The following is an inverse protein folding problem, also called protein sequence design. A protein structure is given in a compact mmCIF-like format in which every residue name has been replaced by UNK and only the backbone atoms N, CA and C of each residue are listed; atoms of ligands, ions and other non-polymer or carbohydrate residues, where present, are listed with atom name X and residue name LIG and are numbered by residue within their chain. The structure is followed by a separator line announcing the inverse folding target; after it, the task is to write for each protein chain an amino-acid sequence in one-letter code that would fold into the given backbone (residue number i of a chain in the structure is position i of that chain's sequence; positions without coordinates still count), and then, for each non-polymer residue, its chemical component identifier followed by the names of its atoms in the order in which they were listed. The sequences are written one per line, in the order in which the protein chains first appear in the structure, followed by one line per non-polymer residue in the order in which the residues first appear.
data_IF_301456058106
#
_entry.id   IF_301456058106
#
_cell.length_a   1.000
_cell.length_b   1.000
_cell.length_c   1.000
_cell.angle_alpha   90.00
_cell.angle_beta   90.00
_cell.angle_gamma   90.00
#
_symmetry.space_group_name_H-M   'P 1'
#
loop_
_entity.id
_entity.type
_entity.pdbx_description
1 polymer ?
#
# COMPACT_ATOMS: atom_id res chain seq x y z
N UNK A 1 -2.73 55.82 -12.80
CA UNK A 1 -2.09 56.74 -11.80
C UNK A 1 -1.44 56.27 -10.85
N UNK A 2 -0.29 56.11 -10.33
CA UNK A 2 0.42 55.32 -9.59
C UNK A 2 1.01 53.95 -9.86
N UNK A 3 2.26 53.82 -10.58
CA UNK A 3 3.69 53.97 -10.21
C UNK A 3 4.09 52.51 -9.62
N UNK A 4 4.36 51.26 -10.09
CA UNK A 4 5.76 51.10 -10.21
C UNK A 4 6.95 51.40 -8.89
N UNK A 5 7.21 50.27 -8.52
CA UNK A 5 8.78 50.52 -8.30
C UNK A 5 9.56 49.37 -7.66
N UNK A 6 10.41 49.14 -9.08
CA UNK A 6 10.86 47.60 -8.97
C UNK A 6 12.22 47.80 -7.73
N UNK A 7 12.91 47.14 -7.01
CA UNK A 7 14.21 46.81 -6.44
C UNK A 7 15.11 45.98 -6.31
N UNK A 8 15.99 45.89 -7.12
CA UNK A 8 16.93 45.11 -7.74
C UNK A 8 17.74 44.99 -6.79
N UNK A 9 18.17 43.37 -7.14
CA UNK A 9 19.28 42.50 -5.91
C UNK A 9 20.52 43.38 -5.58
N UNK A 10 21.00 42.71 -4.40
CA UNK A 10 22.67 42.51 -4.86
C UNK A 10 22.99 40.64 -4.24
N UNK A 11 23.73 40.05 -5.29
CA UNK A 11 23.74 38.89 -5.63
C UNK A 11 25.40 38.72 -3.64
N UNK A 12 24.31 37.82 -2.37
CA UNK A 12 25.81 37.51 -2.29
C UNK A 12 26.57 36.07 -1.86
N UNK A 13 27.60 36.22 -2.18
CA UNK A 13 28.47 34.88 -2.10
C UNK A 13 28.99 34.83 -0.72
N UNK A 14 27.94 33.82 -0.39
CA UNK A 14 28.23 33.16 1.04
C UNK A 14 29.13 31.68 0.87
N UNK A 15 30.66 31.89 1.21
CA UNK A 15 31.84 30.99 1.24
C UNK A 15 31.23 29.58 1.98
N UNK A 16 32.00 28.74 1.43
CA UNK A 16 31.73 27.52 1.54
C UNK A 16 31.54 26.97 3.37
N UNK A 17 31.17 26.12 4.03
CA UNK A 17 30.95 25.01 5.17
C UNK A 17 31.04 23.61 4.53
N UNK A 18 31.74 22.66 4.04
CA UNK A 18 31.69 21.41 3.57
C UNK A 18 30.91 20.77 4.82
N UNK A 19 29.46 20.22 4.52
CA UNK A 19 28.93 19.59 5.72
C UNK A 19 30.07 18.83 6.70
N UNK A 20 30.34 19.26 7.50
CA UNK A 20 30.89 18.41 9.15
C UNK A 20 30.87 16.89 8.82
N UNK A 21 31.57 15.87 8.86
CA UNK A 21 31.18 14.88 8.63
C UNK A 21 30.30 14.48 10.09
N UNK A 22 28.95 14.69 9.94
CA UNK A 22 28.18 13.43 10.71
C UNK A 22 28.20 12.28 10.96
N UNK A 23 28.87 11.60 12.25
CA UNK A 23 29.27 10.21 13.10
C UNK A 23 28.22 9.42 12.30
N UNK A 24 28.77 8.54 11.43
CA UNK A 24 27.65 7.12 10.80
C UNK A 24 26.62 6.99 12.05
N UNK A 25 25.35 7.30 11.69
CA UNK A 25 24.30 7.01 12.24
C UNK A 25 24.31 5.76 13.26
N UNK A 26 24.73 5.49 14.30
CA UNK A 26 25.22 4.36 14.74
C UNK A 26 24.03 2.94 14.36
N UNK A 27 24.63 2.07 13.33
CA UNK A 27 23.84 1.28 12.77
C UNK A 27 22.91 0.35 14.12
N UNK A 28 21.84 0.91 14.11
CA UNK A 28 20.64 0.31 15.27
C UNK A 28 20.62 -0.90 15.09
N UNK A 29 21.09 -1.68 15.69
CA UNK A 29 21.32 -3.09 15.56
C UNK A 29 20.57 -3.77 15.73
N UNK A 30 19.41 -4.10 14.67
CA UNK A 30 18.27 -4.66 15.36
C UNK A 30 18.62 -6.10 16.33
N UNK A 31 17.29 -5.93 17.18
CA UNK A 31 17.49 -7.12 18.14
C UNK A 31 17.29 -8.50 16.66
N UNK A 32 18.28 -9.73 17.12
CA UNK A 32 17.76 -10.90 16.61
C UNK A 32 17.32 -11.77 17.26
N UNK A 33 16.43 -11.95 17.21
CA UNK A 33 15.33 -13.22 18.41
C UNK A 33 15.71 -13.98 17.52
N UNK A 34 15.87 -15.17 18.81
CA UNK A 34 16.15 -16.52 18.67
C UNK A 34 14.75 -17.54 18.36
N UNK A 35 14.95 -18.81 17.90
CA UNK A 35 13.97 -19.74 17.83
C UNK A 35 13.08 -19.91 19.09
N UNK A 36 13.50 -19.98 20.04
CA UNK A 36 13.07 -19.89 21.32
C UNK A 36 12.63 -18.24 22.16
N UNK A 37 12.90 -17.61 21.72
CA UNK A 37 12.16 -16.52 22.09
C UNK A 37 10.78 -16.13 21.36
N UNK A 38 10.90 -16.62 19.77
CA UNK A 38 9.74 -16.58 18.88
C UNK A 38 8.78 -17.42 18.74
N UNK A 39 7.70 -17.11 20.05
CA UNK A 39 6.61 -18.12 20.23
C UNK A 39 5.81 -18.83 18.78
N UNK A 40 6.56 -19.74 18.02
CA UNK A 40 5.43 -20.89 16.74
C UNK A 40 6.40 -19.19 15.33
N UNK A 41 7.42 -18.65 15.40
CA UNK A 41 7.88 -18.06 14.71
C UNK A 41 6.94 -16.49 14.48
N UNK A 42 6.42 -16.33 15.54
CA UNK A 42 5.52 -14.54 15.53
C UNK A 42 6.43 -13.56 16.15
N UNK A 43 6.08 -12.84 15.81
CA UNK A 43 7.05 -11.17 16.50
C UNK A 43 6.34 -11.42 17.61
N UNK A 44 7.13 -10.77 18.41
CA UNK A 44 7.32 -10.82 19.65
C UNK A 44 6.13 -9.61 20.25
N UNK A 45 5.48 -10.00 21.39
CA UNK A 45 4.11 -8.84 21.45
C UNK A 45 4.14 -7.71 21.47
N UNK A 46 5.38 -6.87 22.04
CA UNK A 46 5.72 -5.72 22.59
C UNK A 46 6.03 -5.25 20.89
N UNK A 47 5.98 -5.83 19.90
CA UNK A 47 6.38 -5.03 18.25
C UNK A 47 4.94 -4.51 17.87
N UNK A 48 4.02 -5.28 18.61
CA UNK A 48 2.89 -5.55 17.74
C UNK A 48 2.02 -4.67 18.76
N UNK A 49 2.16 -4.30 19.80
CA UNK A 49 1.65 -3.50 20.66
C UNK A 49 1.47 -1.63 20.53
N UNK A 50 3.04 -1.85 19.88
CA UNK A 50 3.43 -0.37 19.13
C UNK A 50 2.59 -0.16 18.28
N UNK A 51 2.38 -1.03 17.42
CA UNK A 51 1.64 -1.03 15.95
C UNK A 51 0.40 -1.06 16.14
N UNK A 52 -0.39 -1.33 16.89
CA UNK A 52 -1.94 -1.36 17.17
C UNK A 52 -3.25 -0.44 16.22
N UNK A 53 -2.23 0.39 15.81
CA UNK A 53 -3.04 1.44 14.91
C UNK A 53 -3.59 0.28 13.68
N UNK A 54 -2.84 -0.53 13.83
CA UNK A 54 -3.25 -0.83 11.34
C UNK A 54 -4.55 -1.39 11.91
N UNK A 55 -4.91 -1.65 12.79
CA UNK A 55 -6.53 -2.25 13.16
C UNK A 55 -7.57 -1.33 12.28
N UNK A 56 -7.42 -0.12 12.51
CA UNK A 56 -8.18 1.16 12.08
C UNK A 56 -7.81 1.12 10.38
N UNK A 57 -6.50 0.44 9.49
CA UNK A 57 -6.43 1.15 8.25
C UNK A 57 -7.35 -0.04 7.53
N UNK A 58 -8.04 0.89 6.46
CA UNK A 58 -8.92 -0.25 5.51
C UNK A 58 -8.41 -1.52 5.01
N UNK A 59 -6.92 -1.27 4.71
CA UNK A 59 -6.48 -2.69 3.72
C UNK A 59 -6.86 -3.95 4.97
N UNK A 60 -6.43 -3.60 6.36
CA UNK A 60 -6.38 -4.45 7.25
C UNK A 60 -7.76 -4.82 7.60
N UNK A 61 -8.73 -3.59 8.03
CA UNK A 61 -10.19 -4.13 8.49
C UNK A 61 -10.90 -4.54 7.53
N UNK A 62 -10.60 -4.43 6.19
CA UNK A 62 -11.35 -5.39 5.23
C UNK A 62 -11.10 -7.06 5.63
N UNK A 63 -10.24 -7.22 5.88
CA UNK A 63 -9.71 -8.97 5.74
C UNK A 63 -10.74 -9.42 6.01
N UNK A 64 -10.94 -9.41 7.20
CA UNK A 64 -12.12 -10.62 8.13
C UNK A 64 -13.50 -10.60 7.23
N UNK A 65 -13.83 -9.38 6.59
CA UNK A 65 -15.08 -9.84 5.74
C UNK A 65 -14.61 -9.94 4.54
N UNK A 66 -13.60 -10.05 3.86
CA UNK A 66 -13.48 -10.57 2.08
C UNK A 66 -13.28 -12.37 2.67
N UNK A 67 -12.55 -12.52 3.99
CA UNK A 67 -12.74 -13.92 3.93
C UNK A 67 -13.73 -14.58 4.37
N UNK A 68 -14.88 -13.79 5.01
CA UNK A 68 -16.21 -14.66 5.14
C UNK A 68 -17.36 -14.11 3.89
N UNK A 69 -16.56 -13.44 2.83
CA UNK A 69 -17.52 -13.51 1.65
C UNK A 69 -17.17 -14.82 0.88
N UNK A 70 -15.90 -14.48 0.90
CA UNK A 70 -15.08 -15.75 -0.10
C UNK A 70 -15.85 -16.96 0.43
N UNK A 71 -15.93 -17.12 2.04
CA UNK A 71 -16.10 -18.86 1.76
C UNK A 71 -17.81 -19.08 1.61
N UNK A 72 -18.81 -18.10 1.04
CA UNK A 72 -19.38 -18.22 0.08
C UNK A 72 -19.53 -18.41 -1.32
N UNK A 73 -18.63 -17.62 -1.93
CA UNK A 73 -18.28 -17.46 -3.47
C UNK A 73 -17.70 -18.38 -3.92
N UNK A 74 -16.89 -19.50 -3.10
CA UNK A 74 -16.62 -20.82 -3.78
C UNK A 74 -17.44 -21.50 -4.46
N UNK A 75 -18.86 -21.35 -4.00
CA UNK A 75 -19.75 -21.06 -4.59
C UNK A 75 -20.39 -21.02 -6.25
N UNK A 76 -19.72 -20.23 -6.38
CA UNK A 76 -19.78 -19.17 -7.03
C UNK A 76 -18.52 -18.90 -8.24
N UNK A 77 -18.79 -19.87 -9.31
CA UNK A 77 -17.95 -19.74 -9.99
C UNK A 77 -16.61 -18.75 -10.64
N UNK A 78 -15.43 -18.60 -11.20
CA UNK A 78 -14.90 -17.22 -10.89
C UNK A 78 -15.11 -16.42 -12.03
N UNK A 79 -16.20 -14.95 -11.75
CA UNK A 79 -16.16 -13.95 -12.23
C UNK A 79 -14.90 -12.59 -12.31
N UNK A 80 -14.23 -13.00 -13.47
CA UNK A 80 -13.36 -12.40 -13.65
C UNK A 80 -12.24 -12.76 -14.91
N UNK A 81 -13.08 -12.60 -16.03
CA UNK A 81 -12.52 -12.20 -17.10
C UNK A 81 -11.78 -11.17 -17.41
N UNK A 82 -10.95 -10.79 -17.94
CA UNK A 82 -10.10 -9.89 -18.68
C UNK A 82 -10.50 -8.98 -18.82
N UNK A 83 -11.88 -8.28 -18.97
CA UNK A 83 -12.39 -7.37 -19.51
C UNK A 83 -13.03 -7.10 -18.45
N UNK A 84 -13.09 -5.29 -19.13
CA UNK A 84 -13.60 -4.42 -18.46
C UNK A 84 -14.85 -4.95 -18.23
N UNK A 85 -16.07 -4.59 -17.03
CA UNK A 85 -17.08 -5.16 -16.80
C UNK A 85 -18.34 -3.92 -17.29
N UNK A 86 -19.24 -4.03 -17.63
CA UNK A 86 -20.65 -3.06 -18.62
C UNK A 86 -21.15 -2.67 -17.68
N UNK A 87 -21.25 -1.75 -16.83
CA UNK A 87 -22.12 -1.18 -15.67
C UNK A 87 -23.66 -0.76 -16.46
N UNK A 88 -24.52 -1.32 -15.85
CA UNK A 88 -25.59 -1.29 -16.28
C UNK A 88 -26.51 -0.36 -14.65
N UNK A 89 -27.10 0.61 -14.74
CA UNK A 89 -27.72 1.90 -13.52
C UNK A 89 -28.88 0.45 -12.45
N UNK A 90 -29.10 -0.22 -13.44
CA UNK A 90 -30.34 -1.26 -12.71
C UNK A 90 -29.56 -1.96 -11.85
N UNK A 91 -28.26 -2.39 -12.20
CA UNK A 91 -28.00 -3.70 -11.09
C UNK A 91 -26.84 -3.11 -10.49
N UNK A 92 -26.84 -1.89 -10.24
CA UNK A 92 -26.17 -1.10 -8.93
C UNK A 92 -26.84 -0.62 -8.15
N UNK A 93 -28.01 -0.78 -8.42
CA UNK A 93 -28.68 -0.07 -6.89
C UNK A 93 -28.40 -0.74 -5.27
N UNK A 94 -28.00 -2.24 -5.05
CA UNK A 94 -27.43 -3.15 -4.16
C UNK A 94 -25.94 -3.46 -4.18
N UNK A 95 -25.34 -3.24 -4.73
CA UNK A 95 -23.55 -3.39 -4.96
C UNK A 95 -22.93 -2.20 -4.15
N UNK A 96 -21.65 -2.28 -4.00
CA UNK A 96 -20.89 -2.12 -3.30
C UNK A 96 -20.17 -0.83 -3.61
N UNK A 97 -19.65 0.49 -3.14
CA UNK A 97 -18.57 1.46 -3.93
C UNK A 97 -17.95 0.78 -5.14
N UNK A 98 -16.78 -0.08 -5.01
CA UNK A 98 -15.79 -0.35 -5.84
C UNK A 98 -16.61 -1.10 -6.90
N UNK A 99 -18.15 -1.79 -6.98
CA UNK A 99 -18.89 -2.36 -8.14
C UNK A 99 -19.15 -1.40 -8.84
N UNK A 100 -20.10 -0.20 -8.43
CA UNK A 100 -20.70 1.00 -8.70
C UNK A 100 -19.72 2.08 -9.27
N UNK A 101 -18.03 2.38 -8.88
CA UNK A 101 -17.30 2.69 -9.77
C UNK A 101 -17.20 2.81 -11.00
N UNK A 102 -17.37 4.46 -11.51
CA UNK A 102 -16.55 4.37 -12.56
C UNK A 102 -15.04 3.74 -13.25
N UNK A 103 -14.32 3.70 -12.30
CA UNK A 103 -13.37 3.29 -12.32
C UNK A 103 -13.02 1.71 -11.32
N UNK A 104 -14.03 0.94 -11.49
CA UNK A 104 -14.08 -0.12 -10.73
C UNK A 104 -12.92 -1.39 -10.08
N UNK A 105 -13.07 -1.41 -8.99
CA UNK A 105 -11.57 -2.69 -8.58
C UNK A 105 -12.46 -3.64 -7.75
N UNK A 106 -11.52 -4.77 -8.05
CA UNK A 106 -12.11 -6.50 -7.06
C UNK A 106 -10.88 -5.74 -5.55
N UNK A 107 -11.40 -6.33 -4.45
CA UNK A 107 -10.07 -6.44 -3.86
C UNK A 107 -9.71 -7.91 -3.96
N UNK A 108 -8.26 -8.08 -3.28
CA UNK A 108 -7.74 -9.57 -3.21
C UNK A 108 -7.28 -9.43 -1.69
N UNK A 109 -6.88 -10.43 -1.16
CA UNK A 109 -6.13 -11.10 -0.01
C UNK A 109 -4.53 -10.93 -0.23
N UNK A 110 -3.94 -9.78 -0.02
CA UNK A 110 -2.48 -9.83 -0.01
C UNK A 110 -1.96 -10.76 1.28
N UNK A 111 -1.15 -11.88 0.82
CA UNK A 111 -0.40 -12.13 1.99
C UNK A 111 0.92 -12.45 1.99
N UNK A 112 1.66 -12.21 3.11
CA UNK A 112 2.98 -11.93 3.60
C UNK A 112 3.35 -12.45 4.52
N UNK A 113 3.88 -13.63 4.63
CA UNK A 113 4.14 -14.70 5.69
C UNK A 113 5.20 -13.74 6.94
N UNK A 114 6.10 -12.61 5.91
CA UNK A 114 7.46 -12.13 6.67
C UNK A 114 7.09 -10.20 6.74
N UNK A 115 5.39 -10.39 6.77
CA UNK A 115 4.68 -9.34 7.32
C UNK A 115 3.96 -9.00 7.98
N UNK A 116 3.90 -8.29 9.62
CA UNK A 116 2.86 -7.78 10.56
C UNK A 116 2.10 -6.22 10.09
N UNK A 117 0.48 -6.39 9.55
CA UNK A 117 -0.33 -7.20 9.46
C UNK A 117 0.00 -8.67 8.22
N UNK A 118 -0.30 -9.90 8.16
CA UNK A 118 0.43 -10.61 7.10
C UNK A 118 -0.68 -10.55 5.45
N UNK A 119 -2.15 -10.55 6.62
CA UNK A 119 -2.68 -10.53 5.50
C UNK A 119 -3.28 -8.68 5.37
N UNK A 120 -3.66 -8.41 3.94
CA UNK A 120 -3.92 -7.02 3.56
C UNK A 120 -4.89 -7.41 2.63
N UNK A 121 -6.21 -6.84 2.36
CA UNK A 121 -6.93 -6.42 1.19
C UNK A 121 -6.19 -5.17 0.26
N UNK A 122 -5.92 -5.58 -0.91
CA UNK A 122 -5.08 -5.48 -2.48
C UNK A 122 -6.80 -4.52 -3.10
N UNK A 123 -6.73 -3.42 -3.39
CA UNK A 123 -7.29 -3.16 -4.61
C UNK A 123 -6.60 -3.53 -6.01
N UNK A 124 -7.68 -4.36 -6.84
CA UNK A 124 -7.12 -4.11 -8.35
C UNK A 124 -8.45 -3.22 -9.27
N UNK A 125 -7.69 -2.25 -10.23
CA UNK A 125 -8.96 -1.72 -10.71
C UNK A 125 -9.14 -3.16 -12.16
N UNK A 126 -10.19 -3.15 -12.11
CA UNK A 126 -10.66 -4.32 -13.48
C UNK A 126 -10.88 -3.48 -14.80
N UNK A 127 -10.37 -1.89 -15.04
CA UNK A 127 -10.33 -1.29 -16.19
C UNK A 127 -9.35 -0.93 -16.38
N UNK A 128 -8.45 -0.89 -17.87
CA UNK A 128 -7.19 0.24 -18.10
C UNK A 128 -7.87 1.69 -18.12
N UNK A 129 -8.98 1.43 -18.96
CA UNK A 129 -9.68 3.05 -18.80
C UNK A 129 -10.76 3.40 -17.86
N UNK A 130 -11.96 3.80 -17.78
CA UNK A 130 -12.70 4.06 -17.13
C UNK A 130 -14.42 3.59 -17.66
N UNK A 131 -15.53 3.58 -17.23
CA UNK A 131 -16.49 3.35 -17.79
C UNK A 131 -17.21 4.74 -17.86
N UNK A 132 -17.78 4.54 -18.98
CA UNK A 132 -18.80 6.00 -19.13
C UNK A 132 -20.15 5.65 -18.67
N UNK A 133 -20.07 7.09 -17.92
CA UNK A 133 -21.85 6.65 -17.36
C UNK A 133 -22.77 6.97 -18.18
N UNK A 134 -23.16 7.21 -19.46
CA UNK A 134 -23.74 7.39 -20.35
C UNK A 134 -24.21 5.73 -20.93
N UNK A 135 -22.92 5.25 -21.25
CA UNK A 135 -23.20 3.87 -22.20
C UNK A 135 -22.68 2.56 -21.26
N UNK A 136 -22.22 2.86 -20.53
CA UNK A 136 -21.95 1.73 -19.19
C UNK A 136 -20.68 1.39 -19.61
N UNK A 137 -19.69 1.37 -20.79
CA UNK A 137 -18.83 0.62 -21.28
C UNK A 137 -17.54 1.74 -21.39
N UNK A 138 -16.63 0.51 -21.32
CA UNK A 138 -15.00 1.15 -20.83
C UNK A 138 -14.70 2.53 -22.49
N UNK A 139 -13.89 3.65 -21.57
CA UNK A 139 -13.39 4.52 -22.48
C UNK A 139 -11.78 4.47 -22.42
N UNK A 140 -11.09 4.61 -23.67
CA UNK A 140 -9.73 4.65 -23.68
C UNK A 140 -9.46 6.44 -23.24
N UNK A 141 -10.72 7.04 -23.69
CA UNK A 141 -10.18 8.87 -22.87
C UNK A 141 -9.71 9.31 -21.63
N UNK A 142 -9.76 7.85 -20.61
CA UNK A 142 -9.41 7.79 -19.20
C UNK A 142 -8.59 7.23 -19.11
N UNK A 143 -7.94 7.21 -17.87
CA UNK A 143 -7.47 5.69 -17.19
C UNK A 143 -7.75 5.43 -15.64
N UNK A 144 -7.65 3.88 -15.12
CA UNK A 144 -8.33 3.77 -13.62
C UNK A 144 -6.89 3.67 -13.43
N UNK A 145 -6.71 4.29 -12.52
CA UNK A 145 -5.43 4.33 -11.84
C UNK A 145 -5.49 3.73 -10.13
N UNK A 146 -4.73 3.30 -9.69
CA UNK A 146 -4.90 2.49 -8.53
C UNK A 146 -4.41 3.90 -7.32
N UNK A 147 -5.31 4.15 -6.61
CA UNK A 147 -5.69 4.95 -4.72
C UNK A 147 -4.51 4.28 -4.28
N UNK A 148 -3.35 4.80 -3.82
CA UNK A 148 -2.83 4.28 -2.70
C UNK A 148 -2.41 4.94 -1.33
N UNK A 149 -2.52 3.91 -0.16
CA UNK A 149 -2.50 4.66 1.20
C UNK A 149 -1.00 4.05 1.98
N UNK A 150 -0.39 4.89 2.17
CA UNK A 150 0.64 4.70 3.37
C UNK A 150 0.46 4.22 4.54
N UNK A 151 1.12 2.69 4.58
CA UNK A 151 1.00 1.65 5.96
C UNK A 151 2.41 1.53 6.80
N UNK A 152 2.34 1.87 7.72
CA UNK A 152 3.16 1.06 8.62
C UNK A 152 2.71 -0.24 8.93
N UNK A 153 4.45 -1.31 8.56
CA UNK A 153 4.17 -2.37 8.65
C UNK A 153 5.48 -3.35 9.38
N UNK A 154 5.21 -3.98 10.16
CA UNK A 154 6.75 -5.16 10.72
C UNK A 154 7.04 -5.55 9.86
N UNK A 155 8.52 -5.52 9.50
CA UNK A 155 8.90 -6.42 8.69
C UNK A 155 9.91 -7.67 9.49
N UNK A 156 9.51 -8.76 9.07
CA UNK A 156 10.63 -9.85 9.59
C UNK A 156 11.18 -10.29 8.21
N UNK A 157 12.36 -10.57 9.22
CA UNK A 157 13.82 -11.30 8.31
C UNK A 157 14.77 -11.55 8.88
N UNK A 158 15.39 -13.04 8.36
CA UNK A 158 16.33 -13.73 8.52
C UNK A 158 17.53 -13.32 9.62
N UNK A 159 18.03 -12.98 10.46
CA UNK A 159 19.45 -12.61 11.63
C UNK A 159 20.24 -13.69 11.61
N UNK A 160 21.63 -13.29 11.65
CA UNK A 160 22.71 -13.46 12.33
C UNK A 160 22.55 -13.85 13.66
N UNK A 161 22.68 -14.24 14.64
CA UNK A 161 22.97 -13.68 16.38
C UNK A 161 24.47 -13.47 16.33
N UNK A 162 25.35 -14.25 15.79
CA UNK A 162 27.07 -14.15 16.11
C UNK A 162 27.55 -13.62 14.98
N UNK A 163 26.69 -12.45 14.38
CA UNK A 163 27.79 -11.59 13.36
C UNK A 163 28.33 -12.68 11.84
N UNK A 164 27.62 -14.36 11.82
CA UNK A 164 28.18 -14.63 10.91
C UNK A 164 27.57 -14.26 9.48
N UNK A 165 28.02 -14.36 8.48
CA UNK A 165 27.34 -14.33 7.02
C UNK A 165 25.66 -15.04 7.01
N UNK A 166 25.84 -16.31 7.42
CA UNK A 166 24.82 -17.30 7.19
C UNK A 166 23.71 -16.79 8.30
N UNK A 167 22.55 -17.00 8.02
CA UNK A 167 21.45 -16.10 9.23
C UNK A 167 21.53 -17.68 9.80
N UNK A 168 21.02 -17.45 11.19
CA UNK A 168 21.09 -18.68 12.37
C UNK A 168 19.71 -19.12 12.30
N UNK A 169 19.51 -20.52 11.77
CA UNK A 169 18.41 -21.07 11.74
C UNK A 169 17.09 -20.46 12.73
N UNK A 170 15.93 -20.08 12.38
CA UNK A 170 14.44 -19.58 12.84
C UNK A 170 15.00 -18.47 13.84
N UNK A 171 16.08 -17.83 13.73
CA UNK A 171 16.21 -16.43 14.18
C UNK A 171 16.06 -15.26 13.16
N UNK A 172 14.72 -14.49 13.82
CA UNK A 172 14.43 -12.92 13.38
C UNK A 172 15.14 -11.73 13.96
N UNK A 173 15.00 -10.68 13.08
CA UNK A 173 15.12 -9.10 13.01
C UNK A 173 13.77 -8.88 12.47
N UNK A 174 13.22 -7.83 13.28
CA UNK A 174 12.35 -7.04 13.17
C UNK A 174 12.44 -5.33 13.05
N UNK A 175 11.59 -5.17 11.75
CA UNK A 175 11.81 -3.36 11.56
C UNK A 175 10.26 -3.32 11.20
N UNK A 176 10.27 -1.61 11.22
CA UNK A 176 9.17 -0.82 10.81
C UNK A 176 9.47 -0.34 9.26
N UNK A 177 8.58 -0.08 8.53
CA UNK A 177 8.60 0.42 7.17
C UNK A 177 7.12 0.69 6.43
N UNK A 178 7.59 1.66 6.17
CA UNK A 178 5.49 2.17 5.13
C UNK A 178 5.76 1.59 4.07
N UNK A 179 4.86 0.95 3.98
CA UNK A 179 4.11 0.16 2.40
C UNK A 179 3.54 1.04 2.13
N UNK A 180 2.82 1.06 0.67
CA UNK A 180 1.91 1.62 -0.46
C UNK A 180 0.80 0.64 -0.51
N UNK A 181 -0.34 0.82 -0.20
CA UNK A 181 -1.16 -0.05 -0.19
C UNK A 181 -2.23 -0.25 -1.28
N UNK A 182 -2.65 -0.29 -2.41
CA UNK A 182 -3.36 0.37 -2.99
C UNK A 182 -5.02 -0.21 -2.47
N UNK A 183 -6.19 1.06 -2.40
CA UNK A 183 -7.33 1.11 -1.49
C UNK A 183 -8.29 1.01 -2.36
N UNK A 184 -8.05 1.43 -3.37
CA UNK A 184 -9.32 1.42 -4.60
C UNK A 184 -8.60 1.75 -5.99
N UNK A 185 -9.60 2.27 -6.93
CA UNK A 185 -9.22 3.20 -7.99
C UNK A 185 -9.91 4.32 -8.47
N UNK A 186 -9.49 5.43 -9.17
CA UNK A 186 -9.88 6.35 -9.66
C UNK A 186 -9.77 6.52 -10.83
N UNK A 187 -10.63 7.34 -11.55
CA UNK A 187 -10.29 7.96 -13.15
C UNK A 187 -9.77 8.69 -13.49
N UNK A 188 -8.56 9.22 -14.02
CA UNK A 188 -8.08 10.35 -14.19
C UNK A 188 -8.00 10.42 -15.66
N UNK A 189 -7.22 11.68 -16.44
CA UNK A 189 -7.21 12.39 -17.20
C UNK A 189 -5.90 11.68 -17.59
N UNK A 190 -5.65 10.92 -19.23
CA UNK A 190 -4.09 10.62 -19.86
C UNK A 190 -3.30 11.71 -19.52
N UNK A 191 -2.15 10.85 -19.07
CA UNK A 191 -0.87 11.81 -19.45
C UNK A 191 -1.30 12.21 -20.60
N UNK A 192 -0.67 13.87 -20.98
CA UNK A 192 -0.72 14.49 -22.26
C UNK A 192 1.30 14.72 -22.79
N UNK A 193 1.61 13.77 -23.53
CA UNK A 193 2.86 14.06 -23.88
C UNK A 193 2.42 15.30 -24.92
N UNK A 194 2.78 16.69 -24.65
CA UNK A 194 3.17 17.66 -24.95
C UNK A 194 4.67 17.66 -25.96
#
# INVERSE_FOLDING_TARGET
MSLLLLGWLPTGMTHQDPPSWGKPRSHRTLRCYSAEELSHGQAPPHLLTRSARWEQALPVALVASLEATGHRRQHEGPLAGTQCPVLRPEEVLEADTHERSISPWRYRIDTDENRYPQKLAVAECLCRGCINAKTGRETAALNSVQLLQSLLVLRRQPCSRDGTADPTPGSFAFHTEFIRVPVGCTCVLPRSTQ
#
